data_IF_006565998747
#
_entry.id   IF_006565998747
#
_cell.length_a   1.000
_cell.length_b   1.000
_cell.length_c   1.000
_cell.angle_alpha   90.00
_cell.angle_beta   90.00
_cell.angle_gamma   90.00
#
_symmetry.space_group_name_H-M   'P 1'
#
loop_
_entity.id
_entity.type
_entity.pdbx_description
1 polymer ?
#
# COMPACT_ATOMS: atom_id res chain seq x y z
N UNK A 1 52.49 27.02 -9.26
CA UNK A 1 50.56 26.66 -8.76
C UNK A 1 49.77 25.59 -8.73
N UNK A 2 49.93 24.81 -7.78
CA UNK A 2 49.92 23.53 -7.47
C UNK A 2 48.48 23.18 -7.89
N UNK A 3 47.58 22.94 -8.77
CA UNK A 3 46.17 22.37 -8.70
C UNK A 3 46.15 20.77 -8.39
N UNK A 4 45.77 20.85 -6.65
CA UNK A 4 45.38 19.37 -6.17
C UNK A 4 44.06 19.30 -6.96
N UNK A 5 43.65 17.98 -7.85
CA UNK A 5 42.42 17.38 -8.12
C UNK A 5 41.77 17.04 -6.78
N UNK A 6 40.91 17.99 -6.27
CA UNK A 6 39.75 17.35 -5.17
C UNK A 6 39.41 16.28 -5.85
N UNK A 7 39.57 14.85 -5.63
CA UNK A 7 38.81 13.53 -5.73
C UNK A 7 37.69 13.53 -5.01
N UNK A 8 36.77 14.38 -5.44
CA UNK A 8 34.81 14.10 -4.72
C UNK A 8 34.96 12.32 -4.88
N UNK A 9 35.45 11.50 -3.96
CA UNK A 9 34.62 10.09 -3.60
C UNK A 9 32.91 10.97 -3.67
N UNK A 10 32.30 10.27 -4.69
CA UNK A 10 31.17 10.42 -4.49
C UNK A 10 30.82 8.82 -3.76
N UNK A 11 30.59 9.53 -2.64
CA UNK A 11 30.44 8.63 -1.65
C UNK A 11 28.51 7.70 -1.71
N UNK A 12 28.58 6.33 -2.63
CA UNK A 12 27.60 6.15 -2.75
C UNK A 12 26.00 5.89 -1.80
N UNK A 13 25.22 6.97 -2.30
CA UNK A 13 24.64 7.54 -1.74
C UNK A 13 23.48 6.41 -1.42
N UNK A 14 22.96 6.14 -0.20
CA UNK A 14 22.14 4.92 0.04
C UNK A 14 21.26 5.21 1.24
N UNK A 15 20.49 4.48 1.57
CA UNK A 15 19.49 4.58 2.89
C UNK A 15 18.77 3.86 2.66
N UNK A 16 18.19 3.36 4.45
CA UNK A 16 16.91 2.82 4.66
C UNK A 16 15.94 3.72 5.53
N UNK A 17 14.77 3.53 5.35
CA UNK A 17 13.82 4.66 6.03
C UNK A 17 12.80 3.35 6.07
N UNK A 18 12.65 3.20 7.53
CA UNK A 18 11.25 2.38 8.07
C UNK A 18 9.98 3.29 7.93
N UNK A 19 8.58 2.68 7.70
CA UNK A 19 7.24 3.33 7.58
C UNK A 19 6.72 2.34 8.74
N UNK A 20 5.58 3.07 8.91
CA UNK A 20 4.33 2.67 10.04
C UNK A 20 3.16 3.31 9.02
N UNK A 21 2.49 2.08 8.76
CA UNK A 21 0.83 2.59 7.90
C UNK A 21 0.19 2.30 8.78
N UNK A 22 -0.97 3.32 8.68
CA UNK A 22 -2.10 2.75 9.35
C UNK A 22 -3.27 3.30 8.66
N UNK A 23 -4.49 2.95 8.59
CA UNK A 23 -5.38 2.54 7.77
C UNK A 23 -6.90 2.73 8.72
N UNK A 24 -7.29 3.96 8.51
CA UNK A 24 -8.24 4.19 9.29
C UNK A 24 -9.43 3.38 9.15
N UNK A 25 -10.02 2.74 9.89
CA UNK A 25 -11.39 2.25 9.83
C UNK A 25 -12.58 2.64 10.42
N UNK A 26 -13.85 2.90 9.91
CA UNK A 26 -15.12 3.52 10.61
C UNK A 26 -15.50 1.79 11.80
N UNK A 27 -15.49 1.91 13.40
CA UNK A 27 -15.56 1.12 14.08
C UNK A 27 -17.06 1.55 14.91
N UNK A 28 -17.63 2.11 14.65
CA UNK A 28 -19.17 2.28 14.79
C UNK A 28 -20.25 1.27 14.97
N UNK A 29 -19.87 0.26 13.93
CA UNK A 29 -20.70 -0.95 13.92
C UNK A 29 -20.27 -2.00 15.25
N UNK A 30 -18.86 -1.84 15.78
CA UNK A 30 -19.21 -2.64 16.76
C UNK A 30 -19.63 -2.45 18.71
N UNK A 31 -20.07 -0.79 18.29
CA UNK A 31 -20.85 -0.43 19.22
C UNK A 31 -22.20 -1.05 19.49
N UNK A 32 -22.73 -1.94 18.71
CA UNK A 32 -23.58 -3.12 18.94
C UNK A 32 -23.64 -3.92 19.76
N UNK A 33 -24.47 -4.04 21.26
CA UNK A 33 -24.77 -5.11 21.75
C UNK A 33 -23.97 -6.75 21.29
N UNK A 34 -24.90 -6.99 20.20
CA UNK A 34 -24.07 -8.29 19.82
C UNK A 34 -22.60 -8.19 19.58
N UNK A 35 -21.81 -8.08 19.49
CA UNK A 35 -20.32 -7.76 19.33
C UNK A 35 -19.48 -7.27 21.18
N UNK A 36 -20.20 -7.21 21.82
CA UNK A 36 -19.53 -6.80 23.06
C UNK A 36 -18.68 -7.62 23.57
N UNK A 37 -19.00 -8.96 23.79
CA UNK A 37 -18.21 -9.99 24.05
C UNK A 37 -16.94 -10.14 22.98
N UNK A 38 -16.97 -9.77 21.62
CA UNK A 38 -15.89 -10.07 20.78
C UNK A 38 -15.21 -8.77 20.87
N UNK A 39 -15.25 -7.75 21.35
CA UNK A 39 -14.84 -6.51 20.74
C UNK A 39 -13.37 -6.63 20.90
N UNK A 40 -12.92 -6.88 21.67
CA UNK A 40 -11.41 -6.92 21.94
C UNK A 40 -11.18 -7.60 20.77
N UNK A 41 -11.58 -8.74 21.00
CA UNK A 41 -10.78 -9.52 19.51
C UNK A 41 -10.67 -9.13 18.07
N UNK A 42 -12.04 -8.53 17.98
CA UNK A 42 -12.06 -7.76 16.50
C UNK A 42 -10.75 -6.34 16.46
N UNK A 43 -10.94 -5.81 17.65
CA UNK A 43 -9.92 -4.86 17.48
C UNK A 43 -8.74 -4.99 17.18
N UNK A 44 -8.41 -6.26 18.04
CA UNK A 44 -6.90 -6.82 17.94
C UNK A 44 -6.93 -7.10 16.35
N UNK A 45 -7.82 -7.45 16.02
CA UNK A 45 -7.73 -8.12 14.75
C UNK A 45 -7.97 -6.80 13.43
N UNK A 46 -8.34 -5.77 13.52
CA UNK A 46 -8.54 -4.69 13.42
C UNK A 46 -7.05 -3.99 13.03
N UNK A 47 -6.67 -4.11 14.15
CA UNK A 47 -5.21 -3.42 14.41
C UNK A 47 -4.30 -3.54 13.21
N UNK A 48 -4.30 -5.52 13.57
CA UNK A 48 -3.10 -6.45 12.93
C UNK A 48 -3.55 -5.89 11.03
N UNK A 49 -4.33 -6.06 11.14
CA UNK A 49 -5.02 -6.00 9.38
C UNK A 49 -4.45 -4.35 9.27
N UNK A 50 -4.74 -3.17 9.57
CA UNK A 50 -4.37 -1.77 9.66
C UNK A 50 -3.39 -1.09 9.74
N UNK A 51 -2.15 -1.57 10.73
CA UNK A 51 -1.37 -1.20 11.39
C UNK A 51 -0.16 -2.33 10.91
N UNK A 52 0.34 -2.15 9.65
CA UNK A 52 1.75 -2.94 8.66
C UNK A 52 3.41 -1.79 9.06
N UNK A 53 4.34 -2.77 9.28
CA UNK A 53 5.43 -2.04 9.03
C UNK A 53 6.32 -1.82 7.57
N UNK A 54 7.01 -1.38 7.11
CA UNK A 54 6.84 -1.04 5.95
C UNK A 54 9.00 -0.56 6.08
N UNK A 55 9.58 -1.18 4.66
CA UNK A 55 10.76 -0.97 4.61
C UNK A 55 11.12 -0.54 3.44
N UNK A 56 11.68 0.85 3.28
CA UNK A 56 11.91 1.42 1.87
C UNK A 56 13.60 1.57 1.88
N UNK A 57 14.06 0.77 1.39
CA UNK A 57 15.43 0.74 0.81
C UNK A 57 15.66 1.92 -0.27
N UNK A 58 16.54 2.64 -0.52
CA UNK A 58 16.78 3.11 -1.53
C UNK A 58 18.84 3.91 -1.94
N UNK A 59 19.02 4.22 -3.33
CA UNK A 59 20.01 4.64 -3.80
C UNK A 59 19.65 6.19 -4.55
N UNK A 60 20.43 6.66 -5.00
CA UNK A 60 20.01 8.11 -6.03
C UNK A 60 18.90 8.14 -7.05
N UNK A 61 18.95 6.83 -7.46
CA UNK A 61 17.87 6.20 -8.60
C UNK A 61 16.97 5.53 -8.52
N UNK A 62 17.62 4.37 -7.90
CA UNK A 62 16.49 3.36 -7.74
C UNK A 62 15.90 2.97 -6.05
N UNK A 63 14.85 2.89 -5.60
CA UNK A 63 14.28 2.38 -4.37
C UNK A 63 13.22 0.65 -4.58
N UNK A 64 13.51 -0.07 -3.48
CA UNK A 64 12.44 -1.41 -2.97
C UNK A 64 11.55 -0.76 -1.56
N UNK A 65 10.10 -1.12 -1.91
CA UNK A 65 9.81 -0.69 -0.54
C UNK A 65 8.99 -2.11 -0.88
N UNK A 66 9.09 -2.50 0.91
CA UNK A 66 8.32 -3.88 0.96
C UNK A 66 7.99 -3.91 2.37
N UNK A 67 6.92 -4.83 2.54
CA UNK A 67 6.16 -4.99 4.28
C UNK A 67 7.44 -5.84 4.69
N UNK A 68 7.70 -5.37 6.08
CA UNK A 68 8.02 -5.94 7.30
C UNK A 68 7.18 -7.05 7.91
N UNK A 69 7.61 -7.94 7.49
CA UNK A 69 6.51 -9.94 7.80
C UNK A 69 6.78 -9.95 9.34
N UNK A 70 6.26 -9.77 10.28
CA UNK A 70 6.05 -10.12 11.87
C UNK A 70 5.71 -11.35 11.54
N UNK A 71 6.43 -12.59 12.08
CA UNK A 71 6.34 -13.73 12.72
C UNK A 71 5.16 -13.64 12.97
N UNK A 72 3.90 -14.43 12.33
CA UNK A 72 2.54 -14.99 12.66
C UNK A 72 2.68 -15.64 14.05
N UNK A 73 1.80 -15.60 14.96
CA UNK A 73 1.88 -16.64 16.08
C UNK A 73 0.80 -17.63 15.20
N UNK A 74 1.05 -18.97 15.81
CA UNK A 74 0.05 -20.10 15.00
C UNK A 74 -1.32 -20.32 15.65
N UNK A 75 -2.03 -20.33 14.63
CA UNK A 75 -3.87 -19.79 15.24
C UNK A 75 -4.08 -18.97 14.56
N UNK A 76 -3.67 -18.26 13.02
CA UNK A 76 -4.86 -17.28 12.04
C UNK A 76 -5.53 -18.23 11.37
N UNK A 77 -6.67 -18.20 11.67
CA UNK A 77 -7.99 -18.31 10.53
C UNK A 77 -7.26 -17.52 9.60
N UNK A 78 -8.79 -17.75 8.50
CA UNK A 78 -8.68 -17.33 7.18
C UNK A 78 -8.97 -15.73 7.33
N UNK A 79 -8.08 -14.99 7.21
CA UNK A 79 -8.19 -13.62 7.25
C UNK A 79 -8.86 -12.51 5.94
N UNK A 80 -10.07 -13.09 6.29
CA UNK A 80 -11.17 -12.50 5.31
C UNK A 80 -11.05 -11.16 4.93
N UNK A 81 -10.49 -9.99 6.12
CA UNK A 81 -10.28 -8.87 6.36
C UNK A 81 -9.58 -8.17 5.58
N UNK A 82 -7.98 -9.24 5.26
CA UNK A 82 -6.81 -8.42 4.45
C UNK A 82 -7.79 -8.32 3.35
N UNK A 83 -7.99 -9.00 2.55
CA UNK A 83 -8.94 -8.49 0.90
C UNK A 83 -9.63 -7.04 1.05
N UNK A 84 -9.99 -6.51 2.02
CA UNK A 84 -11.09 -5.62 2.00
C UNK A 84 -10.64 -4.69 2.64
N UNK A 85 -9.59 -4.32 3.49
CA UNK A 85 -8.96 -3.61 4.54
C UNK A 85 -7.48 -3.11 3.69
N UNK A 86 -6.57 -3.83 2.95
CA UNK A 86 -5.30 -3.91 2.90
C UNK A 86 -5.08 -3.64 1.01
N UNK A 87 -4.70 -3.20 0.27
CA UNK A 87 -4.18 -3.47 -1.24
C UNK A 87 -2.79 -4.22 -0.45
N UNK A 88 -2.93 -5.39 -1.16
CA UNK A 88 -2.34 -6.58 -1.37
C UNK A 88 -0.56 -5.60 -2.04
N UNK A 89 -0.11 -4.95 -1.38
CA UNK A 89 0.97 -4.21 -2.29
C UNK A 89 2.48 -5.76 -1.69
N UNK A 90 2.85 -5.48 -2.56
CA UNK A 90 3.66 -6.68 -3.11
C UNK A 90 5.23 -6.13 -2.51
N UNK A 91 6.27 -6.67 -3.23
CA UNK A 91 8.02 -5.55 -3.16
C UNK A 91 6.89 -5.06 -4.23
N UNK A 92 7.66 -3.32 -4.01
CA UNK A 92 7.46 -2.29 -5.24
C UNK A 92 9.21 -1.85 -5.32
N UNK A 93 9.47 -2.06 -6.60
CA UNK A 93 10.95 -1.63 -6.95
C UNK A 93 9.84 -0.26 -7.90
N UNK A 94 11.32 0.63 -8.02
CA UNK A 94 11.21 1.98 -8.49
C UNK A 94 12.43 2.26 -8.83
N UNK A 95 12.61 2.67 -9.99
CA UNK A 95 13.90 3.72 -10.76
C UNK A 95 13.40 4.67 -11.97
N UNK A 96 13.77 5.96 -10.67
CA UNK A 96 13.39 6.96 -11.72
C UNK A 96 14.30 7.42 -12.41
N UNK A 97 15.26 7.05 -12.94
CA UNK A 97 16.18 7.06 -14.26
C UNK A 97 15.00 6.33 -15.33
N UNK A 98 14.57 5.22 -15.55
CA UNK A 98 13.97 4.56 -16.65
C UNK A 98 12.56 4.75 -16.23
N UNK A 99 12.39 5.54 -15.43
CA UNK A 99 10.74 6.03 -15.38
C UNK A 99 9.59 4.58 -15.14
N UNK A 100 10.06 3.60 -14.20
CA UNK A 100 9.82 2.39 -14.33
C UNK A 100 9.39 2.10 -12.99
N UNK A 101 8.23 1.45 -12.41
CA UNK A 101 7.69 1.26 -11.36
C UNK A 101 7.11 -0.33 -11.47
N UNK A 102 7.66 -1.58 -10.42
CA UNK A 102 6.92 -2.68 -10.50
C UNK A 102 6.59 -3.44 -9.55
N UNK A 103 5.41 -3.54 -8.92
CA UNK A 103 4.60 -4.55 -8.46
C UNK A 103 4.96 -5.77 -8.09
N UNK A 104 6.19 -6.31 -7.41
CA UNK A 104 6.03 -7.71 -7.77
C UNK A 104 4.90 -8.48 -6.80
N UNK A 105 3.93 -8.99 -6.91
CA UNK A 105 2.79 -9.68 -5.91
C UNK A 105 2.59 -10.86 -6.44
N UNK A 106 1.42 -11.41 -5.56
CA UNK A 106 1.30 -13.32 -5.62
C UNK A 106 -0.26 -13.25 -6.13
N UNK A 107 -1.09 -13.42 -6.86
CA UNK A 107 -2.21 -13.78 -6.85
C UNK A 107 -2.85 -15.01 -7.18
N UNK A 108 -3.18 -16.11 -6.48
CA UNK A 108 -3.62 -17.56 -6.71
C UNK A 108 -2.42 -18.34 -6.59
N UNK A 109 -1.93 -17.88 -5.93
CA UNK A 109 0.00 -19.03 -6.18
C UNK A 109 0.63 -18.49 -7.50
N UNK A 110 0.19 -17.69 -8.36
CA UNK A 110 0.75 -17.16 -9.22
C UNK A 110 1.84 -15.47 -9.65
N UNK A 111 3.18 -15.65 -9.58
CA UNK A 111 3.78 -14.49 -9.17
C UNK A 111 3.54 -13.45 -10.40
N UNK A 112 3.05 -12.44 -10.35
CA UNK A 112 3.13 -10.68 -11.19
C UNK A 112 4.34 -9.97 -11.06
N UNK A 113 4.53 -9.24 -12.19
CA UNK A 113 5.48 -8.11 -12.17
C UNK A 113 4.45 -7.14 -12.64
N UNK A 114 3.46 -6.42 -12.00
CA UNK A 114 2.73 -5.41 -11.99
C UNK A 114 3.57 -4.29 -12.61
N UNK A 115 3.89 -4.13 -14.05
CA UNK A 115 4.38 -2.61 -14.24
C UNK A 115 3.79 -1.56 -14.49
N UNK A 116 4.12 -0.48 -14.20
CA UNK A 116 3.28 0.98 -14.54
C UNK A 116 4.67 2.47 -14.68
N UNK A 117 4.26 2.93 -15.70
CA UNK A 117 5.05 4.18 -15.90
C UNK A 117 5.14 4.91 -14.66
N UNK A 118 6.35 5.13 -14.24
CA UNK A 118 6.17 6.25 -12.96
C UNK A 118 5.47 7.79 -13.81
N UNK A 119 4.11 8.00 -13.25
CA UNK A 119 4.20 9.65 -13.57
C UNK A 119 4.31 10.51 -12.99
N UNK A 120 4.64 11.53 -13.45
CA UNK A 120 5.07 12.76 -12.81
C UNK A 120 3.61 13.01 -11.62
N UNK A 121 3.48 12.63 -10.51
CA UNK A 121 2.70 13.41 -10.16
C UNK A 121 2.69 14.74 -9.71
N UNK A 122 1.40 15.67 -10.36
CA UNK A 122 1.69 17.27 -10.00
C UNK A 122 1.84 17.64 -8.97
N UNK A 123 2.31 17.30 -7.74
CA UNK A 123 2.60 17.91 -6.28
C UNK A 123 2.50 19.42 -6.71
N UNK A 124 1.47 20.07 -5.59
CA UNK A 124 1.82 21.54 -5.10
C UNK A 124 2.22 21.65 -3.88
N UNK A 125 2.90 22.76 -3.74
CA UNK A 125 3.43 23.21 -2.71
C UNK A 125 2.95 24.07 -2.12
N UNK A 126 2.78 23.95 -0.91
CA UNK A 126 2.23 24.86 0.28
C UNK A 126 2.98 25.90 0.91
N UNK A 127 4.34 26.28 0.81
CA UNK A 127 5.22 26.62 1.63
C UNK A 127 4.94 26.20 2.97
N UNK A 128 3.99 25.47 3.68
CA UNK A 128 4.29 25.37 4.79
C UNK A 128 5.26 24.18 5.05
N UNK A 129 5.28 23.91 6.67
CA UNK A 129 6.67 23.21 6.81
C UNK A 129 6.88 22.91 8.26
N UNK A 130 7.52 21.55 8.93
CA UNK A 130 7.20 21.15 9.98
C UNK A 130 8.25 19.86 10.60
N UNK A 131 8.84 19.49 11.48
CA UNK A 131 10.03 18.73 11.88
C UNK A 131 9.34 17.44 12.19
N UNK A 132 10.10 16.33 11.50
CA UNK A 132 9.79 14.64 11.42
C UNK A 132 10.78 14.54 12.27
N UNK A 133 10.82 13.82 13.60
CA UNK A 133 12.20 14.04 14.20
C UNK A 133 13.19 14.72 13.97
N UNK A 134 14.31 14.66 13.33
CA UNK A 134 15.62 15.66 13.34
C UNK A 134 15.22 16.74 11.51
N UNK A 135 14.36 16.45 11.11
CA UNK A 135 13.93 16.47 9.56
C UNK A 135 13.22 17.83 9.39
N UNK A 136 13.35 18.65 8.69
CA UNK A 136 12.34 19.66 8.46
C UNK A 136 12.15 19.35 6.95
N UNK A 137 10.49 19.05 7.34
CA UNK A 137 9.82 18.85 5.93
C UNK A 137 8.76 19.73 5.71
N UNK A 138 8.78 19.72 4.15
CA UNK A 138 7.79 20.61 3.09
C UNK A 138 6.42 20.03 3.13
N UNK A 139 5.49 21.17 2.92
CA UNK A 139 4.32 20.19 2.67
C UNK A 139 3.90 20.07 1.41
N UNK A 140 3.68 19.32 0.65
CA UNK A 140 3.10 19.34 -0.54
C UNK A 140 1.80 18.72 -0.85
N UNK A 141 0.67 18.45 -2.04
CA UNK A 141 -0.32 18.02 -1.92
C UNK A 141 -1.09 17.76 -3.48
N UNK A 142 -1.74 17.07 -3.90
CA UNK A 142 -2.54 16.73 -4.94
C UNK A 142 -3.65 16.21 -4.89
N UNK A 143 -4.24 16.48 -5.87
CA UNK A 143 -6.06 15.30 -5.75
C UNK A 143 -5.79 14.44 -6.32
N UNK A 144 -6.61 13.33 -6.00
CA UNK A 144 -6.26 11.82 -7.07
C UNK A 144 -7.84 11.47 -6.70
N UNK A 145 -8.57 10.77 -8.01
CA UNK A 145 -9.67 10.27 -7.93
C UNK A 145 -9.77 9.20 -7.80
N UNK A 146 -10.65 8.17 -6.92
CA UNK A 146 -10.50 6.92 -6.23
C UNK A 146 -12.20 6.44 -6.42
N UNK A 147 -12.07 5.27 -6.14
CA UNK A 147 -13.51 4.43 -6.10
C UNK A 147 -13.54 4.50 -4.50
N UNK A 148 -15.10 5.46 -4.49
CA UNK A 148 -15.80 5.11 -2.93
C UNK A 148 -16.42 3.97 -2.44
N UNK A 149 -15.16 2.76 -2.22
CA UNK A 149 -15.32 1.70 -1.45
C UNK A 149 -15.96 2.01 0.12
N UNK A 150 -17.64 1.68 0.11
CA UNK A 150 -18.23 2.00 1.17
C UNK A 150 -18.09 0.25 2.08
N UNK A 151 -16.89 0.48 3.21
CA UNK A 151 -17.29 -0.65 4.44
C UNK A 151 -18.39 -1.13 4.80
N UNK A 152 -19.32 -1.71 4.52
CA UNK A 152 -20.32 -2.22 5.53
C UNK A 152 -20.42 -3.24 6.06
N UNK A 153 -20.07 -3.65 7.11
CA UNK A 153 -20.05 -4.43 8.23
C UNK A 153 -21.56 -5.23 8.38
N UNK A 154 -21.71 -6.43 8.11
CA UNK A 154 -22.95 -7.14 8.29
C UNK A 154 -23.59 -6.93 7.07
N UNK A 155 -24.21 -6.49 6.19
CA UNK A 155 -24.87 -6.21 5.01
C UNK A 155 -24.25 -7.61 4.28
N UNK A 156 -24.56 -8.38 4.70
CA UNK A 156 -24.07 -10.01 4.05
C UNK A 156 -25.65 -10.57 3.71
N UNK A 157 -26.14 -9.74 3.96
CA UNK A 157 -27.78 -9.91 3.39
C UNK A 157 -27.68 -10.08 2.06
N UNK A 158 -28.37 -11.65 1.71
CA UNK A 158 -28.50 -12.26 0.40
C UNK A 158 -28.38 -10.98 -0.78
N UNK A 159 -29.72 -10.16 -0.63
CA UNK A 159 -30.18 -9.76 -1.37
C UNK A 159 -29.62 -8.35 -2.28
N UNK A 160 -28.05 -7.89 -1.41
CA UNK A 160 -27.77 -6.63 -1.64
C UNK A 160 -26.27 -7.11 -2.46
N UNK A 161 -25.78 -8.08 -2.67
CA UNK A 161 -24.41 -8.48 -2.99
C UNK A 161 -25.01 -8.58 -5.03
N UNK A 162 -26.61 -8.64 -5.14
CA UNK A 162 -26.93 -8.56 -6.52
C UNK A 162 -26.62 -7.14 -7.07
N UNK A 163 -26.84 -6.57 -6.60
CA UNK A 163 -27.06 -4.73 -6.88
C UNK A 163 -25.74 -4.36 -6.84
N UNK A 164 -24.73 -4.60 -6.34
CA UNK A 164 -23.66 -3.82 -6.13
C UNK A 164 -22.59 -3.46 -7.35
N UNK A 165 -22.50 -5.15 -8.13
CA UNK A 165 -21.85 -4.85 -9.44
C UNK A 165 -22.86 -4.48 -10.74
N UNK A 166 -23.62 -3.56 -10.07
CA UNK A 166 -24.98 -2.99 -11.53
C UNK A 166 -24.92 -1.65 -11.19
N UNK A 167 -24.64 -1.14 -9.76
CA UNK A 167 -24.30 0.73 -9.43
C UNK A 167 -22.84 0.94 -10.61
N UNK A 168 -23.33 2.05 -10.72
CA UNK A 168 -21.75 2.64 -11.18
C UNK A 168 -20.99 3.01 -10.13
N UNK A 169 -19.87 2.92 -10.52
CA UNK A 169 -18.62 3.03 -9.40
C UNK A 169 -18.69 4.71 -9.14
N UNK A 170 -19.09 4.79 -8.01
CA UNK A 170 -18.57 6.38 -7.61
C UNK A 170 -17.45 6.96 -7.51
N UNK A 171 -16.76 7.48 -8.34
CA UNK A 171 -15.43 8.06 -8.59
C UNK A 171 -15.65 9.20 -6.88
N UNK A 172 -14.54 9.42 -6.33
CA UNK A 172 -14.34 10.54 -5.24
C UNK A 172 -13.03 11.19 -5.32
N UNK A 173 -12.56 12.19 -5.02
CA UNK A 173 -11.90 12.88 -5.13
C UNK A 173 -11.37 13.06 -3.34
N UNK A 174 -10.02 12.71 -3.60
CA UNK A 174 -9.06 12.29 -2.07
C UNK A 174 -7.99 13.20 -2.63
N UNK A 175 -7.87 14.51 -1.80
CA UNK A 175 -6.87 15.30 -1.06
C UNK A 175 -5.44 14.33 -0.92
N UNK A 176 -4.48 13.83 -1.28
CA UNK A 176 -3.02 13.42 -0.76
C UNK A 176 -2.64 14.55 -0.47
N UNK A 177 -1.99 14.64 0.85
CA UNK A 177 -1.24 15.44 1.78
C UNK A 177 0.21 14.65 1.48
N UNK A 178 1.47 15.42 1.54
CA UNK A 178 2.88 14.40 1.58
C UNK A 178 4.12 15.64 2.23
N UNK A 179 4.94 14.93 3.23
CA UNK A 179 5.83 16.00 3.38
C UNK A 179 6.90 15.16 3.66
N UNK A 180 7.80 16.31 2.66
CA UNK A 180 9.10 15.48 2.30
C UNK A 180 10.57 16.47 2.82
N UNK A 181 11.65 16.18 3.19
CA UNK A 181 13.35 16.48 3.86
C UNK A 181 13.99 16.44 2.31
N UNK A 182 14.16 17.79 1.83
CA UNK A 182 15.35 18.04 0.73
C UNK A 182 16.62 17.65 1.27
N UNK A 183 16.99 17.07 2.86
CA UNK A 183 18.38 17.21 3.59
C UNK A 183 18.54 15.71 3.07
N UNK A 184 17.74 14.80 2.20
CA UNK A 184 18.20 13.60 2.19
C UNK A 184 17.40 13.53 0.06
N UNK A 185 17.80 14.12 -0.75
CA UNK A 185 18.05 14.46 -2.01
C UNK A 185 17.34 13.15 -2.91
N UNK A 186 16.34 12.38 -2.34
CA UNK A 186 16.16 11.11 -3.36
C UNK A 186 14.48 11.44 -3.64
N UNK A 187 14.06 11.49 -5.14
CA UNK A 187 12.93 11.63 -5.44
C UNK A 187 11.83 10.24 -5.00
N UNK A 188 11.96 10.14 -4.01
CA UNK A 188 11.60 8.78 -3.52
C UNK A 188 10.83 8.51 -1.91
N UNK A 189 9.95 7.91 -1.95
CA UNK A 189 9.06 7.51 -0.60
C UNK A 189 7.96 6.52 -1.15
N UNK A 190 7.27 6.08 0.20
CA UNK A 190 6.64 4.76 0.98
C UNK A 190 5.72 4.43 -0.40
N UNK A 191 5.51 3.52 -0.43
CA UNK A 191 4.44 2.81 -1.52
C UNK A 191 4.94 3.72 -3.13
N UNK A 192 3.61 3.77 -3.36
CA UNK A 192 3.70 4.34 -4.59
C UNK A 192 4.11 6.34 -5.08
N UNK A 193 3.89 6.54 -3.27
CA UNK A 193 4.35 8.21 -3.46
C UNK A 193 6.12 8.54 -4.02
N UNK A 194 6.31 9.43 -5.18
CA UNK A 194 7.11 10.02 -4.83
C UNK A 194 6.98 11.62 -6.13
N UNK A 195 8.37 11.67 -6.50
CA UNK A 195 8.33 13.13 -7.13
C UNK A 195 8.61 14.02 -6.71
N UNK A 196 8.86 14.04 -5.26
CA UNK A 196 9.45 15.36 -4.95
C UNK A 196 11.08 15.58 -4.62
N UNK A 197 11.37 16.89 -4.43
CA UNK A 197 12.40 16.84 -4.53
C UNK A 197 13.35 16.54 -3.05
N UNK A 198 12.76 15.60 -2.72
CA UNK A 198 13.54 14.96 -1.26
C UNK A 198 12.54 13.92 -0.48
N UNK A 199 13.44 12.78 0.32
CA UNK A 199 12.31 11.61 0.54
C UNK A 199 11.17 12.34 1.66
N UNK A 200 10.34 11.24 1.29
CA UNK A 200 8.47 11.45 1.67
C UNK A 200 8.75 10.99 3.04
N UNK A 201 8.76 11.48 4.03
CA UNK A 201 8.65 10.84 5.54
C UNK A 201 7.06 10.36 5.95
N UNK A 202 6.30 11.48 5.50
CA UNK A 202 4.48 11.13 6.10
C UNK A 202 3.82 11.70 4.40
N UNK A 203 3.23 10.73 4.07
CA UNK A 203 1.85 10.74 3.62
C UNK A 203 0.83 10.14 3.77
N UNK A 204 -0.32 10.84 3.77
CA UNK A 204 -1.93 10.83 4.18
C UNK A 204 -2.56 11.33 3.03
N UNK A 205 -3.68 10.44 2.63
CA UNK A 205 -5.24 10.46 2.29
C UNK A 205 -6.28 10.24 3.39
N UNK A 206 -7.48 10.34 3.32
CA UNK A 206 -8.20 10.37 3.45
C UNK A 206 -8.77 8.88 4.76
N UNK A 207 -7.87 7.89 4.48
CA UNK A 207 -8.16 6.68 4.97
C UNK A 207 -6.86 6.24 5.56
N UNK A 208 -5.80 6.83 4.42
CA UNK A 208 -4.78 5.90 5.03
C UNK A 208 -3.56 6.93 5.35
N UNK A 209 -2.80 6.86 6.58
CA UNK A 209 -1.47 7.68 7.31
C UNK A 209 -0.53 6.12 6.92
N UNK A 210 1.20 7.14 6.35
CA UNK A 210 2.55 6.22 6.46
C UNK A 210 3.04 7.48 7.51
N UNK A 211 3.76 7.12 8.14
CA UNK A 211 4.76 7.50 8.77
C UNK A 211 6.29 7.37 8.98
N UNK A 212 7.36 7.91 8.45
CA UNK A 212 8.32 7.53 8.10
C UNK A 212 9.12 7.63 10.31
N UNK A 213 9.44 6.30 10.75
CA UNK A 213 9.75 6.36 12.11
C UNK A 213 11.17 5.93 12.60
N UNK A 214 11.85 5.74 11.22
CA UNK A 214 13.35 5.72 11.57
C UNK A 214 14.01 6.12 10.14
N UNK A 215 15.34 6.33 10.51
CA UNK A 215 16.35 6.23 8.95
C UNK A 215 17.41 6.43 9.04
N UNK A 216 18.33 5.42 8.27
CA UNK A 216 19.74 5.01 8.72
C UNK A 216 20.01 5.13 7.30
N UNK A 217 21.49 6.24 7.44
CA UNK A 217 21.83 6.78 5.95
C UNK A 217 23.36 6.06 5.72
N UNK A 218 23.75 5.94 4.94
CA UNK A 218 24.57 4.74 4.63
C UNK A 218 25.58 3.04 5.60
N UNK A 219 24.24 2.82 5.28
CA UNK A 219 24.56 1.73 6.67
C UNK A 219 25.80 1.02 6.05
N UNK A 220 26.56 0.28 6.99
CA UNK A 220 27.64 -0.20 7.12
C UNK A 220 27.48 -1.71 6.12
N UNK A 221 26.24 -2.43 5.76
CA UNK A 221 26.09 -3.32 4.60
C UNK A 221 25.43 -2.94 3.56
N UNK A 222 25.79 -2.31 2.95
CA UNK A 222 25.37 -2.01 1.28
C UNK A 222 24.29 -2.88 1.04
N UNK A 223 23.13 -2.56 0.65
CA UNK A 223 21.91 -3.14 0.18
C UNK A 223 22.20 -2.90 -1.21
N UNK A 224 22.23 -4.19 -1.59
CA UNK A 224 22.00 -4.23 -3.64
C UNK A 224 20.24 -4.62 -3.94
N UNK A 225 20.35 -3.22 -4.20
CA UNK A 225 18.51 -3.03 -4.62
C UNK A 225 18.35 -3.64 -5.79
N UNK A 226 17.33 -5.02 -6.36
CA UNK A 226 17.45 -5.91 -7.89
C UNK A 226 16.11 -5.39 -8.24
N UNK A 227 16.40 -4.96 -9.17
CA UNK A 227 14.83 -5.41 -10.35
C UNK A 227 14.24 -6.55 -10.21
N UNK A 228 13.04 -6.58 -10.06
CA UNK A 228 12.16 -7.98 -9.89
C UNK A 228 12.55 -8.83 -10.88
N UNK A 229 12.16 -10.07 -10.68
CA UNK A 229 12.19 -10.73 -12.40
C UNK A 229 11.28 -12.07 -12.45
N UNK A 230 10.80 -12.14 -11.06
CA UNK A 230 9.93 -13.29 -10.57
C UNK A 230 8.72 -13.14 -11.00
N UNK A 231 7.88 -13.78 -12.00
CA UNK A 231 6.66 -13.89 -12.25
C UNK A 231 6.27 -12.92 -14.03
N UNK A 232 4.92 -13.51 -13.92
CA UNK A 232 4.64 -12.86 -15.72
C UNK A 232 3.92 -10.98 -15.73
N UNK A 233 4.99 -10.42 -15.87
CA UNK A 233 4.72 -9.32 -16.51
C UNK A 233 3.37 -8.46 -16.79
N UNK A 234 2.86 -7.69 -16.50
CA UNK A 234 1.42 -7.39 -16.38
C UNK A 234 1.55 -5.68 -16.76
N UNK A 235 0.50 -5.36 -17.21
CA UNK A 235 0.20 -4.15 -17.10
C UNK A 235 -0.66 -3.76 -15.46
N UNK A 236 -0.57 -2.57 -14.96
CA UNK A 236 -1.45 -2.40 -14.11
C UNK A 236 -2.79 -2.34 -14.34
N UNK A 237 -3.70 -1.83 -15.57
CA UNK A 237 -4.95 -2.09 -15.82
C UNK A 237 -5.37 -3.01 -16.06
N UNK A 238 -4.49 -4.10 -16.89
CA UNK A 238 -4.76 -5.31 -17.55
C UNK A 238 -4.82 -6.87 -15.61
N UNK A 239 -3.88 -5.98 -14.61
CA UNK A 239 -4.04 -6.71 -13.74
C UNK A 239 -5.06 -6.23 -12.84
N UNK A 240 -5.66 -5.24 -12.81
CA UNK A 240 -6.45 -4.68 -12.05
C UNK A 240 -7.96 -5.88 -12.88
N UNK A 241 -7.85 -5.72 -13.94
CA UNK A 241 -9.05 -6.50 -15.15
C UNK A 241 -9.31 -7.71 -14.37
N UNK A 242 -7.85 -8.46 -14.50
CA UNK A 242 -8.00 -9.94 -14.13
C UNK A 242 -8.51 -9.79 -12.89
N UNK A 243 -7.92 -9.51 -11.62
CA UNK A 243 -8.58 -9.43 -10.34
C UNK A 243 -10.25 -9.13 -9.96
N UNK A 244 -10.81 -7.99 -11.55
CA UNK A 244 -11.98 -8.04 -10.72
C UNK A 244 -12.82 -9.33 -11.75
N UNK A 245 -12.17 -10.16 -12.48
CA UNK A 245 -13.10 -11.41 -12.90
C UNK A 245 -12.44 -12.54 -12.32
N UNK A 246 -11.25 -12.46 -11.37
CA UNK A 246 -10.72 -13.56 -10.70
C UNK A 246 -12.09 -13.31 -9.02
N UNK A 247 -12.32 -12.43 -9.18
CA UNK A 247 -13.19 -11.93 -7.84
C UNK A 247 -14.72 -12.32 -8.25
N UNK A 248 -15.13 -12.12 -9.50
CA UNK A 248 -16.62 -12.37 -9.77
C UNK A 248 -16.84 -13.97 -10.07
N UNK A 249 -15.76 -14.84 -10.90
CA UNK A 249 -15.44 -15.95 -10.39
C UNK A 249 -15.66 -16.54 -9.04
N UNK A 250 -15.30 -16.37 -8.52
CA UNK A 250 -15.02 -16.61 -6.79
C UNK A 250 -16.48 -16.47 -5.96
N UNK A 251 -17.10 -15.26 -6.70
CA UNK A 251 -18.58 -15.11 -5.83
C UNK A 251 -19.74 -15.63 -6.47
N UNK A 252 -19.41 -16.42 -8.06
CA UNK A 252 -20.42 -17.21 -8.39
C UNK A 252 -19.97 -18.90 -8.46
N UNK A 253 -18.60 -18.99 -7.96
CA UNK A 253 -18.88 -20.38 -7.27
C UNK A 253 -19.09 -20.57 -5.77
N UNK A 254 -18.93 -19.16 -4.88
CA UNK A 254 -19.71 -19.40 -3.51
C UNK A 254 -21.39 -19.83 -3.47
N UNK A 255 -21.46 -18.95 -4.60
CA UNK A 255 -23.45 -18.77 -4.74
C UNK A 255 -23.74 -20.05 -5.46
N UNK A 256 -23.12 -21.20 -6.33
CA UNK A 256 -23.17 -22.20 -6.93
C UNK A 256 -23.22 -22.95 -5.89
N UNK A 257 -22.39 -23.36 -4.77
CA UNK A 257 -22.16 -24.27 -3.46
C UNK A 257 -23.32 -24.18 -2.68
N UNK A 258 -23.24 -22.58 -2.37
CA UNK A 258 -25.19 -22.34 -1.36
C UNK A 258 -26.11 -23.00 -2.07
N UNK A 259 -26.38 -22.72 -3.45
CA UNK A 259 -27.35 -23.24 -3.91
C UNK A 259 -27.72 -24.31 -4.06
N UNK A 260 -26.46 -25.54 -3.68
CA UNK A 260 -26.31 -27.05 -3.83
C UNK A 260 -26.77 -27.70 -2.41
N UNK A 261 -26.13 -27.11 -1.59
CA UNK A 261 -26.38 -27.42 0.02
C UNK A 261 -27.93 -26.93 0.58
N UNK A 262 -28.81 -25.95 0.31
CA UNK A 262 -30.18 -25.41 0.16
C UNK A 262 -30.88 -26.40 -0.47
N UNK A 263 -30.83 -27.21 -1.33
CA UNK A 263 -31.46 -28.45 -2.67
C UNK A 263 -31.31 -29.39 -1.59
N UNK A 264 -29.86 -30.15 -1.50
CA UNK A 264 -30.01 -31.21 -0.24
C UNK A 264 -30.43 -30.97 0.84
N UNK A 265 -30.44 -29.81 1.69
CA UNK A 265 -31.14 -30.04 2.75
C UNK A 265 -32.69 -30.03 2.96
N UNK A 266 -33.19 -29.47 1.69
CA UNK A 266 -34.79 -29.61 0.98
C UNK A 266 -35.34 -31.13 1.04
N UNK A 267 -34.44 -32.31 0.82
CA UNK A 267 -34.65 -33.22 0.24
C UNK A 267 -34.62 -34.24 1.55
N UNK A 268 -33.90 -34.02 2.69
CA UNK A 268 -34.34 -34.75 3.81
C UNK A 268 -35.25 -34.61 4.44
#
# INVERSE_FOLDING_TARGET
MLLIPILCFSQDFQGKAYYMSKISVDKSWMDNPRFASRKSYMNDMIKRNTEKDYLLEFNSTESTYKEIEKLETEGQGFNWMANYVGENIGKIYKNAQDKISINETEMMGKFFLVTEDLENTKWKMSGESKNIGQYTCYKATYTKQVEEKVFTFGTWNQNNQTNQNKKPKKMIDVEVVAWFTPDIPVSSGPSWYQGLPGLILEVSDDKTTILCTKIVMNPKEKTKIKRPKKGKTISNQDFVALQDEKRAEAVEMWRSRQKRQSSTARLR
#
